data_IF_715520623471
#
_entry.id   IF_715520623471
#
_cell.length_a   1.000
_cell.length_b   1.000
_cell.length_c   1.000
_cell.angle_alpha   90.00
_cell.angle_beta   90.00
_cell.angle_gamma   90.00
#
_symmetry.space_group_name_H-M   'P 1'
#
loop_
_entity.id
_entity.type
_entity.pdbx_description
1 polymer ?
#
# COMPACT_ATOMS: atom_id res chain seq x y z
N UNK A 1 16.86 -16.54 7.11
CA UNK A 1 16.91 -15.79 7.65
C UNK A 1 16.76 -14.27 7.15
N UNK A 2 15.76 -13.19 8.06
CA UNK A 2 15.74 -12.35 7.07
C UNK A 2 16.64 -11.10 7.38
N UNK A 3 17.04 -10.21 6.41
CA UNK A 3 18.42 -9.61 6.30
C UNK A 3 18.20 -8.44 6.94
N UNK A 4 18.77 -7.68 8.14
CA UNK A 4 18.46 -6.77 8.72
C UNK A 4 19.53 -5.70 8.13
N UNK A 5 18.39 -4.48 8.34
CA UNK A 5 18.68 -3.24 7.50
C UNK A 5 18.54 -1.75 8.64
N UNK A 6 19.27 -0.96 8.36
CA UNK A 6 19.21 0.24 9.35
C UNK A 6 18.43 1.38 8.19
N UNK A 7 17.60 2.03 9.33
CA UNK A 7 17.12 3.61 8.85
C UNK A 7 17.61 4.48 9.85
N UNK A 8 18.39 5.55 9.60
CA UNK A 8 18.86 6.66 9.97
C UNK A 8 17.81 7.98 9.54
N UNK A 9 17.71 8.46 10.38
CA UNK A 9 16.96 9.87 10.76
C UNK A 9 17.68 11.19 11.41
N UNK A 10 17.55 12.39 11.02
CA UNK A 10 18.00 13.24 11.42
C UNK A 10 17.16 13.91 11.56
N UNK A 11 16.96 14.78 12.87
CA UNK A 11 16.24 15.29 14.05
C UNK A 11 16.30 16.17 14.87
N UNK A 12 16.03 17.53 14.73
CA UNK A 12 16.67 18.45 15.90
C UNK A 12 16.52 17.83 17.18
N UNK A 13 16.96 18.52 18.25
CA UNK A 13 16.52 18.59 19.61
C UNK A 13 15.57 18.58 20.13
N UNK A 14 15.14 19.48 20.29
CA UNK A 14 13.64 19.66 20.62
C UNK A 14 12.68 18.55 19.70
N UNK A 15 12.97 17.85 19.17
CA UNK A 15 11.68 17.06 18.10
C UNK A 15 12.69 15.60 18.76
N UNK A 16 13.57 15.36 19.23
CA UNK A 16 14.53 14.34 20.26
C UNK A 16 13.81 13.93 21.57
N UNK A 17 13.83 15.20 22.44
CA UNK A 17 13.61 15.18 23.75
C UNK A 17 11.81 15.05 23.26
N UNK A 18 11.12 15.61 22.84
CA UNK A 18 9.81 15.19 23.03
C UNK A 18 9.23 13.72 22.53
N UNK A 19 9.73 13.25 21.54
CA UNK A 19 10.07 11.92 20.73
C UNK A 19 10.53 10.97 22.09
N UNK A 20 11.47 11.12 22.78
CA UNK A 20 11.98 10.57 23.70
C UNK A 20 11.24 10.72 25.26
N UNK A 21 10.38 11.51 25.28
CA UNK A 21 9.58 11.94 26.54
C UNK A 21 8.42 10.81 26.01
N UNK A 22 7.78 10.51 25.23
CA UNK A 22 6.39 10.06 24.48
C UNK A 22 7.20 8.42 24.55
N UNK A 23 8.28 8.20 24.30
CA UNK A 23 8.50 6.82 24.36
C UNK A 23 9.05 6.35 25.73
N UNK A 24 9.24 7.20 26.72
CA UNK A 24 9.31 6.85 28.20
C UNK A 24 7.89 6.80 28.51
N UNK A 25 7.25 7.52 28.51
CA UNK A 25 5.63 7.88 28.67
C UNK A 25 4.92 6.00 28.43
N UNK A 26 5.46 5.76 27.13
CA UNK A 26 5.12 4.44 26.53
C UNK A 26 5.83 2.95 27.34
N UNK A 27 6.60 3.10 28.22
CA UNK A 27 7.48 2.13 28.61
C UNK A 27 8.22 1.74 27.47
N UNK A 28 8.47 2.51 26.00
CA UNK A 28 9.50 1.93 25.08
C UNK A 28 10.84 2.49 24.83
N UNK A 29 11.45 1.98 24.09
CA UNK A 29 12.96 2.71 23.40
C UNK A 29 11.94 3.48 22.66
N UNK A 30 13.16 4.63 22.54
CA UNK A 30 12.81 5.78 21.09
C UNK A 30 12.73 4.78 19.67
N UNK A 31 13.26 3.80 19.59
CA UNK A 31 13.37 2.71 18.71
C UNK A 31 12.15 2.18 18.33
N UNK A 32 11.70 1.39 19.09
CA UNK A 32 10.05 0.90 19.52
C UNK A 32 9.03 1.64 19.20
N UNK A 33 9.24 3.18 19.65
CA UNK A 33 8.16 3.77 19.60
C UNK A 33 8.09 4.48 18.08
N UNK A 34 9.26 5.25 17.70
CA UNK A 34 8.77 5.15 15.94
C UNK A 34 8.56 4.34 15.22
N UNK A 35 9.02 3.06 15.59
CA UNK A 35 9.07 2.06 14.42
C UNK A 35 7.62 1.75 15.06
N UNK A 36 6.92 1.53 15.92
CA UNK A 36 5.29 1.33 16.43
C UNK A 36 4.21 2.23 15.52
N UNK A 37 4.67 4.09 15.57
CA UNK A 37 4.14 4.87 14.65
C UNK A 37 4.06 4.54 13.67
N UNK A 38 5.51 4.35 12.77
CA UNK A 38 5.50 4.42 11.05
C UNK A 38 5.33 2.98 10.55
N UNK A 39 5.69 2.25 11.10
CA UNK A 39 5.52 0.51 10.33
C UNK A 39 3.64 0.67 10.37
N UNK A 40 2.58 0.95 11.05
CA UNK A 40 1.53 0.31 10.63
C UNK A 40 1.01 1.58 9.52
N UNK A 41 1.27 2.68 9.62
CA UNK A 41 1.29 3.49 8.47
C UNK A 41 1.87 3.25 7.07
N UNK A 42 2.93 2.70 6.87
CA UNK A 42 3.50 2.11 5.73
C UNK A 42 2.90 1.08 5.35
N UNK A 43 2.17 0.32 6.30
CA UNK A 43 1.86 -0.59 5.37
C UNK A 43 0.26 -0.26 5.45
N UNK A 44 -0.44 0.61 6.15
CA UNK A 44 -1.78 1.12 5.46
C UNK A 44 -1.51 1.78 3.77
N UNK A 45 -0.57 2.83 3.90
CA UNK A 45 -0.52 2.86 2.69
C UNK A 45 -0.11 2.56 1.82
N UNK A 46 0.64 1.21 1.51
CA UNK A 46 0.60 0.08 0.82
C UNK A 46 -0.06 -0.27 0.63
N UNK A 47 -0.71 -1.14 1.44
CA UNK A 47 -1.84 -1.88 1.10
C UNK A 47 -3.36 -1.42 0.82
N UNK A 48 -3.37 0.37 0.75
CA UNK A 48 -4.58 1.13 0.51
C UNK A 48 -4.50 1.28 -0.97
N UNK A 49 -3.14 0.59 -1.74
CA UNK A 49 -2.81 1.18 -2.92
C UNK A 49 -3.92 0.28 -3.74
N UNK A 50 -3.74 -1.43 -3.30
CA UNK A 50 -4.23 -2.63 -3.72
C UNK A 50 -5.23 -3.24 -3.17
N UNK A 51 -6.06 -2.41 -2.99
CA UNK A 51 -7.39 -2.82 -2.25
C UNK A 51 -8.58 -2.41 -2.88
N UNK A 52 -9.21 -2.63 -3.97
CA UNK A 52 -10.63 -2.51 -3.97
C UNK A 52 -11.61 -2.89 -2.94
N UNK A 53 -12.38 -1.49 -2.59
CA UNK A 53 -13.24 -2.06 -1.81
C UNK A 53 -14.70 -1.85 -2.70
N UNK A 54 -15.37 -2.80 -2.59
CA UNK A 54 -16.64 -2.57 -3.28
C UNK A 54 -18.38 -2.53 -2.22
N UNK A 55 -19.05 -1.59 -2.44
CA UNK A 55 -19.98 -2.07 -1.48
C UNK A 55 -20.55 -3.39 -1.92
N UNK A 56 -21.98 -3.82 -0.92
CA UNK A 56 -22.78 -5.11 -1.60
C UNK A 56 -23.17 -5.12 -2.90
N UNK A 57 -23.75 -3.91 -3.07
CA UNK A 57 -24.25 -4.06 -4.58
C UNK A 57 -23.14 -4.07 -5.78
N UNK A 58 -22.26 -3.80 -5.50
CA UNK A 58 -21.17 -3.62 -6.23
C UNK A 58 -20.60 -4.78 -6.66
N UNK A 59 -20.04 -5.34 -5.61
CA UNK A 59 -19.52 -6.98 -5.49
C UNK A 59 -20.48 -8.06 -6.00
N UNK A 60 -21.78 -7.97 -6.07
CA UNK A 60 -22.75 -8.81 -6.32
C UNK A 60 -23.11 -8.40 -7.98
N UNK A 61 -23.07 -7.56 -7.96
CA UNK A 61 -22.64 -7.05 -10.12
C UNK A 61 -21.68 -6.98 -10.59
N UNK A 62 -20.37 -7.38 -9.72
CA UNK A 62 -18.95 -7.47 -10.46
C UNK A 62 -19.39 -9.16 -10.30
N UNK A 63 -19.02 -10.07 -8.97
CA UNK A 63 -19.11 -11.22 -9.22
C UNK A 63 -20.23 -12.17 -10.51
N UNK A 64 -21.46 -11.26 -10.53
CA UNK A 64 -22.49 -11.62 -11.78
C UNK A 64 -21.61 -11.60 -13.29
N UNK A 65 -20.74 -10.71 -13.32
CA UNK A 65 -19.90 -10.19 -14.26
C UNK A 65 -18.90 -11.29 -14.63
N UNK A 66 -18.20 -11.73 -13.64
CA UNK A 66 -16.87 -12.60 -13.75
C UNK A 66 -17.88 -13.99 -14.21
N UNK A 67 -18.99 -14.32 -13.71
CA UNK A 67 -19.66 -15.91 -14.08
C UNK A 67 -19.94 -15.71 -15.27
N UNK A 68 -20.40 -14.74 -16.23
CA UNK A 68 -20.69 -14.52 -17.01
C UNK A 68 -20.01 -15.15 -18.28
N UNK A 69 -20.17 -15.53 -19.38
CA UNK A 69 -19.48 -15.82 -20.56
C UNK A 69 -19.08 -14.67 -21.17
N UNK A 70 -17.39 -14.96 -21.51
CA UNK A 70 -16.75 -13.37 -22.21
C UNK A 70 -17.17 -12.94 -23.31
N UNK A 71 -17.39 -11.66 -23.74
CA UNK A 71 -18.15 -10.77 -24.20
C UNK A 71 -16.89 -10.96 -25.62
N UNK A 72 -17.38 -11.17 -26.97
CA UNK A 72 -16.64 -10.72 -27.53
C UNK A 72 -16.81 -9.54 -28.25
N UNK A 73 -15.36 -8.86 -28.66
CA UNK A 73 -15.02 -7.72 -28.95
C UNK A 73 -14.09 -7.60 -29.20
N UNK A 74 -14.67 -7.40 -30.76
CA UNK A 74 -13.64 -7.57 -31.97
C UNK A 74 -12.72 -6.01 -31.76
N UNK A 75 -13.15 -5.02 -31.58
CA UNK A 75 -12.29 -4.08 -31.03
C UNK A 75 -11.24 -4.06 -30.50
N UNK A 76 -11.74 -4.63 -28.78
CA UNK A 76 -10.60 -5.23 -28.03
C UNK A 76 -9.77 -6.16 -28.66
N UNK A 77 -10.30 -6.42 -29.50
CA UNK A 77 -9.51 -8.17 -29.97
C UNK A 77 -8.11 -7.20 -31.37
N UNK A 78 -8.83 -6.28 -32.04
CA UNK A 78 -8.14 -5.60 -32.30
C UNK A 78 -6.96 -4.53 -32.10
N UNK A 79 -6.98 -4.48 -30.71
CA UNK A 79 -6.24 -3.48 -30.25
C UNK A 79 -5.29 -4.34 -29.46
N UNK A 80 -5.35 -5.77 -29.02
CA UNK A 80 -4.26 -6.78 -28.17
C UNK A 80 -3.57 -6.78 -29.96
N UNK A 81 -3.71 -7.25 -30.84
CA UNK A 81 -3.07 -7.60 -31.83
C UNK A 81 -2.04 -6.27 -32.52
N UNK A 82 -2.49 -4.79 -32.35
CA UNK A 82 -1.09 -4.06 -32.90
C UNK A 82 -0.18 -3.49 -32.18
N UNK A 83 0.29 -2.88 -32.76
CA UNK A 83 2.06 -2.04 -32.25
C UNK A 83 1.17 -1.60 -30.45
N UNK A 84 1.93 -1.85 -29.90
CA UNK A 84 1.49 -0.58 -28.17
C UNK A 84 1.89 0.60 -28.62
N UNK A 85 1.35 1.65 -28.21
CA UNK A 85 1.33 2.99 -28.11
C UNK A 85 1.99 3.03 -26.94
N UNK A 86 2.18 2.47 -26.15
CA UNK A 86 2.86 2.53 -24.38
C UNK A 86 4.51 1.87 -24.60
N UNK A 87 5.64 2.99 -24.95
CA UNK A 87 6.66 2.30 -25.27
C UNK A 87 7.09 2.48 -23.24
N UNK A 88 8.11 1.75 -22.95
CA UNK A 88 7.74 1.52 -21.69
C UNK A 88 7.21 0.89 -20.33
N UNK A 89 7.61 -0.13 -20.42
CA UNK A 89 6.59 -0.87 -19.00
C UNK A 89 8.01 -1.60 -18.15
#
# INVERSE_FOLDING_TARGET
>A
MATQTRIDIRVDLEKKNVIARAAELSGQTITQYVLGLVWPDAERRTTQDNRLRLSQADWEAFTDRLDAPPRELPEVKALLTRKTRFQDA
#
